data_IF_990801865177
#
_entry.id   IF_990801865177
#
_cell.length_a   1.000
_cell.length_b   1.000
_cell.length_c   1.000
_cell.angle_alpha   90.00
_cell.angle_beta   90.00
_cell.angle_gamma   90.00
#
_symmetry.space_group_name_H-M   'P 1'
#
loop_
_entity.id
_entity.type
_entity.pdbx_description
1 polymer ?
#
# COMPACT_ATOMS: atom_id res chain seq x y z
N UNK A 1 4.44 -2.87 36.63
CA UNK A 1 4.59 -4.06 35.29
C UNK A 1 5.00 -5.47 36.01
N UNK A 2 3.98 -5.83 36.41
CA UNK A 2 4.54 -7.33 37.14
C UNK A 2 4.97 -8.21 35.94
N UNK A 3 6.09 -9.02 36.12
CA UNK A 3 6.52 -9.85 35.63
C UNK A 3 6.11 -11.45 35.38
N UNK A 4 4.82 -11.83 36.04
CA UNK A 4 4.47 -12.92 36.25
C UNK A 4 3.07 -13.40 35.46
N UNK A 5 3.62 -13.34 34.59
CA UNK A 5 2.82 -13.76 33.04
C UNK A 5 3.42 -15.17 32.73
N UNK A 6 3.13 -16.45 33.60
CA UNK A 6 3.83 -17.47 33.62
C UNK A 6 3.47 -18.28 32.31
N UNK A 7 2.92 -18.19 31.51
CA UNK A 7 2.29 -19.11 30.18
C UNK A 7 2.18 -17.77 28.66
N UNK A 8 3.30 -16.70 29.01
CA UNK A 8 3.20 -16.22 27.95
C UNK A 8 1.99 -15.53 26.79
N UNK A 9 0.78 -15.26 28.01
CA UNK A 9 -0.18 -14.97 27.00
C UNK A 9 -0.20 -13.54 25.87
N UNK A 10 -0.20 -14.04 24.45
CA UNK A 10 -0.49 -13.16 23.51
C UNK A 10 -1.78 -12.33 24.11
N UNK A 11 -1.31 -11.10 23.36
CA UNK A 11 -2.29 -9.68 24.00
C UNK A 11 -3.53 -9.56 23.15
N UNK A 12 -4.00 -11.06 22.54
CA UNK A 12 -5.50 -11.40 21.95
C UNK A 12 -6.78 -11.75 23.40
N UNK A 13 -5.25 -12.35 23.99
CA UNK A 13 -6.40 -13.33 25.35
C UNK A 13 -6.88 -12.63 26.39
N UNK A 14 -6.01 -10.81 26.09
CA UNK A 14 -6.37 -9.42 27.03
C UNK A 14 -7.40 -9.04 26.49
N UNK A 15 -7.74 -9.28 25.28
CA UNK A 15 -9.00 -8.01 24.47
C UNK A 15 -10.39 -9.30 24.63
N UNK A 16 -9.96 -10.37 24.63
CA UNK A 16 -11.23 -12.12 24.59
C UNK A 16 -11.11 -12.04 25.92
N UNK A 17 -10.31 -12.38 26.71
CA UNK A 17 -10.49 -12.80 28.71
C UNK A 17 -10.68 -14.07 27.93
N UNK A 18 -10.21 -14.83 27.47
CA UNK A 18 -10.95 -16.31 27.05
C UNK A 18 -10.00 -16.66 25.80
N UNK A 19 -9.64 -17.64 26.43
CA UNK A 19 -8.61 -19.20 24.90
C UNK A 19 -9.68 -19.48 23.89
N UNK A 20 -11.26 -18.93 24.05
CA UNK A 20 -12.48 -19.70 23.24
C UNK A 20 -13.38 -19.06 23.20
N UNK A 21 -13.40 -17.72 22.06
CA UNK A 21 -14.28 -16.76 21.88
C UNK A 21 -15.13 -17.72 20.60
N UNK A 22 -15.22 -18.88 20.10
CA UNK A 22 -15.87 -19.13 19.03
C UNK A 22 -16.32 -17.98 18.45
N UNK A 23 -15.57 -17.44 17.33
CA UNK A 23 -16.10 -16.63 16.50
C UNK A 23 -16.25 -17.39 15.22
N UNK A 24 -17.34 -17.18 14.61
CA UNK A 24 -17.86 -17.45 13.25
C UNK A 24 -18.42 -16.74 12.47
N UNK A 25 -18.08 -16.13 10.91
CA UNK A 25 -18.59 -15.22 10.09
C UNK A 25 -19.73 -15.40 9.59
N UNK A 26 -20.22 -16.84 9.87
CA UNK A 26 -21.61 -17.43 9.21
C UNK A 26 -23.00 -16.67 10.08
N UNK A 27 -23.36 -15.38 8.93
CA UNK A 27 -24.56 -15.20 10.11
C UNK A 27 -25.91 -15.55 9.85
N UNK A 28 -26.32 -16.85 10.22
CA UNK A 28 -27.29 -17.46 10.67
C UNK A 28 -27.50 -17.79 12.14
N UNK A 29 -29.15 -17.60 12.65
CA UNK A 29 -29.75 -17.74 14.14
C UNK A 29 -28.98 -19.45 14.21
N UNK A 30 -29.04 -20.52 13.77
CA UNK A 30 -28.17 -21.68 14.45
C UNK A 30 -26.79 -21.44 14.69
N UNK A 31 -26.15 -20.59 14.00
CA UNK A 31 -24.66 -20.71 13.86
C UNK A 31 -24.58 -19.99 15.13
N UNK A 32 -24.98 -18.51 14.90
CA UNK A 32 -24.51 -17.67 16.21
C UNK A 32 -25.50 -18.13 17.68
N UNK A 33 -26.52 -18.93 17.70
CA UNK A 33 -27.18 -19.54 19.21
C UNK A 33 -25.96 -20.12 19.48
N UNK A 34 -25.59 -21.80 18.82
CA UNK A 34 -24.17 -22.61 18.88
C UNK A 34 -23.49 -22.20 19.20
N UNK A 35 -22.61 -20.84 18.39
CA UNK A 35 -21.18 -20.49 18.61
C UNK A 35 -21.22 -19.57 20.34
N UNK A 36 -22.75 -18.78 21.03
CA UNK A 36 -22.67 -18.21 22.03
C UNK A 36 -22.92 -19.58 23.06
N UNK A 37 -23.54 -20.58 23.16
CA UNK A 37 -23.56 -21.67 23.82
C UNK A 37 -22.35 -22.37 24.03
N UNK A 38 -21.61 -22.59 23.14
CA UNK A 38 -20.41 -23.42 23.27
C UNK A 38 -19.63 -22.34 23.51
N UNK A 39 -19.39 -21.60 23.35
CA UNK A 39 -18.94 -20.31 24.14
C UNK A 39 -18.71 -20.61 25.50
N UNK A 40 -20.00 -20.63 26.52
CA UNK A 40 -20.90 -20.93 27.87
C UNK A 40 -19.96 -21.88 28.20
N UNK A 41 -20.18 -23.45 27.61
CA UNK A 41 -19.65 -24.27 28.06
C UNK A 41 -18.61 -25.11 27.83
N UNK A 42 -17.39 -23.55 27.47
CA UNK A 42 -16.05 -24.01 26.70
C UNK A 42 -15.29 -24.82 27.29
N UNK A 43 -15.29 -24.16 28.89
CA UNK A 43 -14.57 -24.87 30.14
C UNK A 43 -14.80 -26.07 30.63
N UNK A 44 -15.96 -26.82 30.09
CA UNK A 44 -15.95 -28.38 30.54
C UNK A 44 -16.54 -28.75 29.44
N UNK A 45 -16.41 -28.37 28.03
CA UNK A 45 -16.50 -28.89 26.68
C UNK A 45 -15.17 -29.96 26.27
N UNK A 46 -15.25 -31.02 26.14
CA UNK A 46 -14.42 -31.77 25.56
C UNK A 46 -14.22 -31.29 24.54
N UNK A 47 -14.80 -31.13 23.58
CA UNK A 47 -14.98 -31.18 22.00
C UNK A 47 -14.38 -29.60 22.03
N UNK A 48 -14.13 -28.41 23.35
CA UNK A 48 -13.72 -27.12 23.38
C UNK A 48 -12.26 -27.37 22.23
N UNK A 49 -12.81 -26.44 21.26
CA UNK A 49 -11.61 -25.79 20.50
C UNK A 49 -10.97 -24.32 20.82
N UNK A 50 -10.02 -24.41 21.06
CA UNK A 50 -9.09 -23.00 21.38
C UNK A 50 -8.71 -22.15 19.90
N UNK A 51 -9.16 -20.48 20.04
CA UNK A 51 -8.69 -20.34 18.48
C UNK A 51 -8.09 -19.16 19.12
N UNK A 52 -7.52 -18.52 20.22
CA UNK A 52 -6.62 -17.81 20.35
C UNK A 52 -5.68 -18.68 20.61
N UNK A 53 -4.08 -18.88 20.06
CA UNK A 53 -2.86 -19.31 20.24
C UNK A 53 -2.50 -19.01 21.63
N UNK A 54 -1.81 -20.18 22.30
CA UNK A 54 -0.77 -19.52 23.50
C UNK A 54 0.51 -19.83 22.98
N UNK A 55 1.49 -19.82 24.55
CA UNK A 55 2.80 -20.67 23.69
C UNK A 55 3.12 -22.45 24.55
N UNK A 56 1.64 -22.72 24.74
CA UNK A 56 1.51 -24.28 24.79
C UNK A 56 0.81 -24.72 23.98
N UNK A 57 -0.05 -23.89 23.47
CA UNK A 57 -1.24 -25.04 22.43
C UNK A 57 -1.60 -23.44 21.01
N UNK A 58 -1.69 -24.24 19.74
CA UNK A 58 -1.71 -23.63 18.76
C UNK A 58 -3.37 -23.17 18.96
N UNK A 59 -4.07 -22.41 18.11
CA UNK A 59 -5.19 -21.65 18.23
C UNK A 59 -5.74 -21.67 16.61
N UNK A 60 -6.83 -22.00 16.28
CA UNK A 60 -7.67 -22.66 15.33
C UNK A 60 -8.00 -21.46 14.81
N UNK A 61 -8.10 -21.19 13.47
CA UNK A 61 -8.37 -20.13 12.63
C UNK A 61 -10.18 -19.65 12.84
N UNK A 62 -10.47 -18.50 12.45
CA UNK A 62 -11.63 -17.63 12.29
C UNK A 62 -12.71 -18.81 11.35
N UNK A 63 -13.74 -19.38 11.69
CA UNK A 63 -14.75 -20.48 11.42
C UNK A 63 -15.77 -19.79 10.52
N UNK A 64 -16.25 -20.24 9.74
CA UNK A 64 -17.48 -20.11 8.25
C UNK A 64 -18.49 -21.38 8.29
N UNK A 65 -19.45 -21.18 9.36
CA UNK A 65 -19.83 -22.84 9.78
C UNK A 65 -19.42 -23.45 10.08
N UNK A 66 -19.34 -24.91 9.72
CA UNK A 66 -18.74 -25.83 9.76
C UNK A 66 -16.58 -25.98 8.74
N UNK A 67 -17.29 -24.77 8.54
CA UNK A 67 -15.65 -24.46 7.55
C UNK A 67 -14.81 -23.80 8.32
N UNK A 68 -13.96 -23.34 7.59
CA UNK A 68 -12.79 -22.50 7.90
C UNK A 68 -13.21 -20.95 7.06
N UNK A 69 -12.80 -19.87 7.82
CA UNK A 69 -13.15 -18.75 7.55
C UNK A 69 -11.92 -18.18 6.48
N UNK A 70 -12.02 -18.03 5.59
CA UNK A 70 -10.89 -17.29 5.02
C UNK A 70 -11.28 -15.90 3.61
N UNK A 71 -11.18 -14.56 3.97
CA UNK A 71 -11.62 -13.66 2.92
C UNK A 71 -11.57 -13.89 1.44
N UNK A 72 -11.99 -13.33 0.61
CA UNK A 72 -11.95 -13.41 -0.33
C UNK A 72 -10.56 -12.95 -0.85
N UNK A 73 -9.49 -13.49 -2.17
CA UNK A 73 -8.53 -12.93 -2.33
C UNK A 73 -8.47 -11.89 -2.83
N UNK A 74 -7.88 -10.64 -3.40
CA UNK A 74 -8.18 -9.32 -3.66
C UNK A 74 -7.65 -9.69 -5.27
N UNK A 75 -8.92 -8.60 -6.08
CA UNK A 75 -9.55 -9.09 -7.38
C UNK A 75 -7.64 -8.97 -7.93
N UNK A 76 -7.51 -10.12 -8.76
CA UNK A 76 -6.26 -9.96 -9.62
C UNK A 76 -7.07 -10.72 -11.05
N UNK A 77 -6.75 -9.94 -12.08
CA UNK A 77 -7.24 -10.37 -13.59
C UNK A 77 -6.06 -11.89 -14.15
N UNK A 78 -4.90 -11.89 -13.58
CA UNK A 78 -3.84 -12.93 -14.01
C UNK A 78 -4.22 -13.99 -13.88
N UNK A 79 -5.13 -14.88 -15.02
CA UNK A 79 -5.69 -15.96 -14.46
C UNK A 79 -4.97 -17.12 -16.23
N UNK A 80 -4.88 -18.30 -16.17
CA UNK A 80 -4.71 -19.39 -17.45
C UNK A 80 -5.90 -19.55 -17.92
N UNK A 81 -6.38 -19.52 -18.63
CA UNK A 81 -7.56 -20.14 -19.41
C UNK A 81 -7.15 -21.76 -20.17
N UNK A 82 -7.94 -22.71 -19.81
CA UNK A 82 -7.09 -23.91 -20.00
C UNK A 82 -8.02 -24.44 -21.87
N UNK A 83 -9.45 -24.11 -21.65
CA UNK A 83 -9.79 -24.52 -23.28
C UNK A 83 -10.20 -23.78 -23.97
N UNK A 84 -10.62 -22.56 -23.73
CA UNK A 84 -11.32 -21.32 -24.23
C UNK A 84 -11.03 -20.24 -23.42
N UNK A 85 -11.04 -18.77 -23.77
CA UNK A 85 -10.84 -17.74 -23.18
C UNK A 85 -11.92 -17.38 -22.18
N UNK A 86 -11.53 -17.47 -20.91
CA UNK A 86 -12.91 -17.23 -20.47
C UNK A 86 -13.33 -15.91 -19.87
N UNK A 87 -12.45 -14.59 -20.36
CA UNK A 87 -12.50 -13.14 -20.00
C UNK A 87 -12.57 -12.70 -18.66
N UNK A 88 -11.83 -13.52 -18.15
CA UNK A 88 -12.08 -13.37 -16.40
C UNK A 88 -12.26 -11.91 -15.92
N UNK A 89 -13.03 -11.12 -15.44
CA UNK A 89 -13.17 -10.09 -14.94
C UNK A 89 -13.05 -10.11 -13.25
N UNK A 90 -12.26 -10.16 -12.58
CA UNK A 90 -12.54 -10.53 -10.85
C UNK A 90 -13.44 -9.29 -9.94
N UNK A 91 -13.65 -8.28 -11.10
CA UNK A 91 -14.66 -7.31 -10.83
C UNK A 91 -16.23 -6.88 -10.76
N UNK A 92 -16.35 -8.84 -11.49
CA UNK A 92 -18.05 -8.94 -12.24
C UNK A 92 -18.44 -9.71 -11.33
N UNK A 93 -18.04 -10.44 -10.07
CA UNK A 93 -18.48 -11.23 -9.32
C UNK A 93 -18.17 -10.81 -7.78
N UNK A 94 -18.73 -10.76 -6.50
CA UNK A 94 -18.83 -10.32 -4.96
C UNK A 94 -18.03 -11.29 -4.72
N UNK A 95 -17.75 -12.86 -4.61
CA UNK A 95 -17.55 -13.67 -3.77
C UNK A 95 -16.21 -14.23 -5.09
N UNK A 96 -15.30 -14.72 -4.86
CA UNK A 96 -14.25 -15.66 -5.69
C UNK A 96 -14.91 -16.55 -5.73
N UNK A 97 -15.26 -17.35 -7.07
CA UNK A 97 -15.94 -18.50 -6.95
C UNK A 97 -14.93 -19.79 -7.75
N UNK A 98 -14.83 -20.78 -7.04
CA UNK A 98 -14.41 -21.89 -7.36
C UNK A 98 -14.67 -22.08 -8.58
N UNK A 99 -13.80 -22.47 -9.45
CA UNK A 99 -14.08 -22.92 -11.02
C UNK A 99 -12.91 -24.16 -10.93
N UNK A 100 -13.98 -24.85 -12.42
CA UNK A 100 -13.76 -26.05 -12.40
C UNK A 100 -11.88 -26.09 -13.20
N UNK A 101 -11.35 -27.17 -12.86
CA UNK A 101 -9.91 -27.04 -13.49
C UNK A 101 -9.97 -27.19 -15.19
N UNK A 102 -10.46 -27.44 -15.75
CA UNK A 102 -11.22 -27.36 -17.09
C UNK A 102 -11.52 -25.61 -17.70
N UNK A 103 -11.60 -24.70 -16.95
CA UNK A 103 -11.97 -23.90 -17.25
C UNK A 103 -10.46 -22.78 -17.21
N UNK A 104 -9.97 -22.40 -16.05
CA UNK A 104 -8.97 -21.88 -16.09
C UNK A 104 -8.11 -21.82 -14.94
N UNK A 105 -6.97 -21.64 -14.48
CA UNK A 105 -6.01 -21.68 -13.29
C UNK A 105 -5.87 -19.92 -12.99
N UNK A 106 -6.15 -19.86 -11.62
CA UNK A 106 -5.79 -18.64 -11.16
C UNK A 106 -4.26 -18.46 -10.71
N UNK A 107 -4.22 -16.97 -10.42
CA UNK A 107 -2.83 -16.58 -9.89
C UNK A 107 -2.78 -17.22 -8.34
N UNK A 108 -1.43 -17.59 -7.52
CA UNK A 108 -1.10 -17.42 -6.47
C UNK A 108 -2.12 -16.47 -5.36
N UNK A 109 -2.90 -17.34 -4.77
CA UNK A 109 -3.52 -16.33 -3.58
C UNK A 109 -3.04 -16.20 -2.42
N UNK A 110 -3.61 -14.91 -2.26
CA UNK A 110 -3.15 -14.90 -0.18
C UNK A 110 -1.60 -14.12 -0.49
N UNK A 111 -1.09 -13.64 -1.63
CA UNK A 111 0.10 -12.67 -1.54
C UNK A 111 0.18 -11.39 -1.43
N UNK A 112 1.33 -10.88 -1.29
CA UNK A 112 1.49 -9.19 -1.19
C UNK A 112 3.26 -9.12 -2.36
N UNK A 113 3.13 -8.32 -2.39
CA UNK A 113 4.59 -7.71 -3.63
C UNK A 113 5.55 -7.51 -2.45
N UNK A 114 6.60 -8.12 -1.99
CA UNK A 114 7.63 -8.02 -1.21
C UNK A 114 9.05 -7.86 -1.82
N UNK A 115 9.82 -6.92 -1.75
CA UNK A 115 11.11 -7.09 -2.05
C UNK A 115 11.87 -8.20 -1.13
N UNK A 116 12.41 -8.95 -1.41
CA UNK A 116 13.42 -9.91 -0.86
C UNK A 116 14.99 -10.06 -1.41
N UNK A 117 15.99 -9.39 -0.39
CA UNK A 117 17.02 -9.74 -0.81
C UNK A 117 17.24 -11.33 -0.58
N UNK A 118 18.31 -12.00 -1.39
CA UNK A 118 18.76 -13.13 -1.19
C UNK A 118 20.14 -13.23 -0.47
N UNK A 119 20.00 -14.22 0.86
CA UNK A 119 21.14 -14.19 1.69
C UNK A 119 22.59 -14.48 1.29
N UNK A 120 23.63 -13.94 1.70
CA UNK A 120 25.31 -14.40 0.46
C UNK A 120 25.42 -15.29 1.74
N UNK A 121 26.64 -16.56 0.88
CA UNK A 121 27.00 -17.40 1.44
C UNK A 121 27.82 -16.84 3.03
N UNK A 122 27.72 -17.62 3.94
CA UNK A 122 28.61 -17.09 5.31
C UNK A 122 30.05 -16.79 4.83
N UNK A 123 30.47 -17.90 4.22
CA UNK A 123 31.99 -17.39 4.06
C UNK A 123 32.38 -15.98 2.90
N UNK A 124 31.49 -16.05 2.14
CA UNK A 124 31.54 -14.82 2.00
C UNK A 124 31.57 -13.89 2.24
N UNK A 125 30.23 -13.61 3.29
CA UNK A 125 30.41 -12.48 4.05
C UNK A 125 31.25 -12.58 5.24
N UNK A 126 32.04 -12.88 6.14
CA UNK A 126 33.20 -13.48 6.37
C UNK A 126 34.36 -12.37 5.73
N UNK A 127 34.40 -12.80 4.28
CA UNK A 127 35.57 -12.26 4.04
C UNK A 127 35.37 -10.54 3.18
N UNK A 128 33.63 -10.03 3.13
CA UNK A 128 33.75 -8.98 2.96
C UNK A 128 33.77 -8.48 4.43
N UNK A 129 33.21 -8.41 5.20
CA UNK A 129 33.34 -8.16 6.65
C UNK A 129 35.14 -8.00 7.29
N UNK A 130 35.94 -9.09 6.88
CA UNK A 130 37.11 -9.01 7.16
C UNK A 130 37.65 -7.43 6.16
N UNK A 131 37.52 -7.90 5.04
CA UNK A 131 37.92 -6.48 4.21
C UNK A 131 37.59 -5.15 4.51
N UNK A 132 36.53 -4.84 5.33
CA UNK A 132 35.67 -3.73 5.22
C UNK A 132 36.76 -3.14 6.85
N UNK A 133 36.77 -4.02 7.54
CA UNK A 133 37.79 -3.96 8.65
C UNK A 133 39.07 -3.37 8.67
N UNK A 134 39.87 -4.63 7.44
CA UNK A 134 41.01 -4.04 6.92
C UNK A 134 41.13 -2.31 6.07
N UNK A 135 39.61 -2.15 5.75
CA UNK A 135 39.71 -1.23 5.05
C UNK A 135 40.00 0.13 6.10
N UNK A 136 39.32 -0.39 7.17
CA UNK A 136 38.72 1.12 8.24
C UNK A 136 40.30 1.18 9.08
N UNK A 137 40.80 0.00 9.29
CA UNK A 137 41.82 0.24 10.02
C UNK A 137 43.21 0.73 9.00
N UNK A 138 43.65 -0.39 8.19
CA UNK A 138 44.73 0.33 7.67
C UNK A 138 44.55 1.11 6.36
N UNK A 139 43.75 1.38 5.57
CA UNK A 139 43.55 1.99 4.45
C UNK A 139 43.37 0.91 3.05
N UNK A 140 42.37 1.19 2.02
CA UNK A 140 42.23 0.89 0.75
C UNK A 140 43.25 0.08 0.37
N UNK A 141 44.59 0.63 0.29
CA UNK A 141 45.73 0.09 -0.50
C UNK A 141 46.30 -0.74 0.10
N UNK A 142 46.26 -1.50 1.42
CA UNK A 142 46.96 -2.14 2.11
C UNK A 142 46.13 -3.36 2.32
N UNK A 143 45.07 -3.64 1.55
CA UNK A 143 43.63 -4.39 1.90
C UNK A 143 43.44 -4.81 0.38
N UNK A 144 44.47 -5.29 -0.78
CA UNK A 144 44.52 -6.40 -1.78
C UNK A 144 44.41 -7.51 -1.50
N UNK A 145 44.72 -8.49 -0.92
CA UNK A 145 44.53 -9.66 -0.44
C UNK A 145 43.46 -10.25 -0.08
N UNK A 146 42.76 -9.42 1.19
CA UNK A 146 41.18 -9.34 1.44
C UNK A 146 40.27 -9.07 0.19
N UNK A 147 40.94 -8.49 -0.68
CA UNK A 147 39.98 -7.94 -2.07
C UNK A 147 39.58 -9.36 -3.14
N UNK A 148 41.00 -9.87 -3.04
CA UNK A 148 41.29 -11.50 -4.01
C UNK A 148 40.71 -12.16 -3.57
N UNK A 149 40.74 -12.58 -1.87
CA UNK A 149 40.06 -13.97 -1.54
C UNK A 149 38.47 -13.15 -1.05
N UNK A 150 37.71 -12.44 -1.16
CA UNK A 150 36.70 -12.19 -1.74
C UNK A 150 36.64 -12.59 -3.33
N UNK A 151 37.23 -12.34 -3.86
CA UNK A 151 36.51 -12.58 -5.22
C UNK A 151 37.13 -14.38 -5.74
N UNK A 152 37.97 -14.89 -4.95
CA UNK A 152 38.06 -16.46 -4.92
C UNK A 152 37.04 -17.36 -4.36
N UNK A 153 36.68 -16.66 -2.82
CA UNK A 153 35.81 -17.41 -1.74
C UNK A 153 34.30 -17.29 -2.56
N UNK A 154 33.89 -15.83 -2.70
CA UNK A 154 32.58 -15.45 -3.33
C UNK A 154 32.36 -16.59 -4.21
N UNK A 155 31.11 -17.42 -4.53
CA UNK A 155 30.35 -17.91 -5.88
C UNK A 155 30.18 -16.46 -6.32
N UNK A 156 30.32 -16.87 -8.10
CA UNK A 156 30.12 -15.76 -9.31
C UNK A 156 28.79 -15.10 -9.39
N UNK A 157 27.49 -15.66 -9.14
CA UNK A 157 26.35 -15.29 -8.57
C UNK A 157 26.15 -14.17 -7.20
N UNK A 158 26.95 -14.24 -6.17
CA UNK A 158 27.23 -13.68 -4.92
C UNK A 158 28.13 -12.38 -5.76
N UNK A 159 29.09 -12.13 -6.23
CA UNK A 159 29.88 -11.16 -6.66
C UNK A 159 28.84 -10.45 -7.94
N UNK A 160 28.12 -11.15 -8.75
CA UNK A 160 27.05 -10.75 -9.44
C UNK A 160 26.13 -9.79 -8.93
N UNK A 161 25.14 -10.35 -7.86
CA UNK A 161 24.62 -9.53 -7.26
C UNK A 161 25.32 -8.12 -6.51
N UNK A 162 26.48 -8.03 -6.10
CA UNK A 162 27.13 -7.23 -5.17
C UNK A 162 27.42 -6.40 -6.22
N UNK A 163 27.67 -6.36 -6.83
CA UNK A 163 27.51 -5.43 -8.14
C UNK A 163 26.39 -4.81 -8.84
N UNK A 164 25.64 -5.90 -9.00
CA UNK A 164 24.06 -5.16 -9.22
C UNK A 164 23.43 -4.13 -8.19
N UNK A 165 23.25 -5.04 -7.18
CA UNK A 165 22.89 -4.13 -5.83
C UNK A 165 23.85 -2.43 -5.75
N UNK A 166 25.24 -2.43 -5.92
CA UNK A 166 25.48 -0.97 -6.26
C UNK A 166 25.15 -0.33 -7.18
N UNK A 167 25.25 -1.15 -8.82
CA UNK A 167 24.48 -0.04 -9.75
C UNK A 167 22.88 0.42 -9.58
N UNK A 168 22.11 -0.41 -8.26
CA UNK A 168 20.81 -0.26 -7.86
C UNK A 168 20.82 0.91 -7.23
N UNK A 169 21.75 1.25 -5.73
CA UNK A 169 21.80 1.96 -5.25
C UNK A 169 22.38 3.43 -5.84
N UNK A 170 23.20 3.40 -6.61
CA UNK A 170 23.57 4.67 -7.84
C UNK A 170 22.42 5.43 -8.01
N UNK A 171 21.78 4.24 -8.82
CA UNK A 171 20.53 4.82 -9.44
C UNK A 171 19.60 5.28 -8.28
N UNK A 172 19.25 4.63 -7.53
CA UNK A 172 17.89 5.26 -6.08
C UNK A 172 18.76 6.55 -5.93
N UNK A 173 20.03 6.96 -5.68
CA UNK A 173 21.01 7.98 -5.04
C UNK A 173 20.30 9.28 -6.20
N UNK A 174 20.75 8.81 -7.83
CA UNK A 174 20.40 9.87 -8.49
C UNK A 174 18.63 10.57 -8.52
N UNK A 175 17.92 9.26 -8.14
CA UNK A 175 16.34 9.50 -8.48
C UNK A 175 16.35 10.33 -6.87
N UNK A 176 16.79 10.17 -5.91
CA UNK A 176 16.76 10.92 -5.10
C UNK A 176 17.51 12.33 -4.89
N UNK A 177 18.46 12.44 -5.91
CA UNK A 177 18.82 13.96 -5.90
C UNK A 177 18.19 14.92 -7.13
N UNK A 178 17.02 14.05 -7.80
CA UNK A 178 16.20 14.47 -8.84
C UNK A 178 15.14 15.16 -8.23
N UNK A 179 14.29 14.11 -7.13
CA UNK A 179 13.65 14.69 -6.57
C UNK A 179 13.70 15.77 -5.34
N UNK A 180 15.03 16.08 -5.08
CA UNK A 180 15.48 16.63 -4.19
C UNK A 180 15.82 18.14 -4.82
N UNK A 181 16.08 18.00 -6.09
CA UNK A 181 16.12 19.54 -6.57
C UNK A 181 14.94 19.72 -6.70
N UNK A 182 13.64 19.14 -7.22
CA UNK A 182 12.02 19.66 -7.66
C UNK A 182 11.63 20.23 -6.67
N UNK A 183 12.03 19.83 -5.14
CA UNK A 183 11.20 20.07 -3.93
C UNK A 183 12.05 21.12 -3.62
N UNK A 184 13.42 21.44 -3.75
CA UNK A 184 13.79 22.79 -3.55
C UNK A 184 13.57 23.60 -4.87
N UNK A 185 13.26 23.58 -5.64
CA UNK A 185 13.10 24.78 -6.87
C UNK A 185 11.71 25.88 -6.18
N UNK A 186 11.96 26.74 -5.77
CA UNK A 186 11.17 28.19 -5.54
C UNK A 186 10.16 28.37 -6.88
N UNK A 187 9.14 27.87 -6.32
CA UNK A 187 7.81 28.17 -7.42
C UNK A 187 7.38 29.81 -7.63
N UNK A 188 6.65 30.21 -9.02
CA UNK A 188 6.47 31.15 -9.11
C UNK A 188 5.89 31.81 -7.86
N UNK A 189 4.84 31.41 -7.53
CA UNK A 189 4.25 31.76 -6.10
C UNK A 189 4.65 32.55 -4.94
N UNK A 190 6.07 31.54 -4.42
CA UNK A 190 7.07 31.89 -3.49
C UNK A 190 8.34 32.50 -3.75
N UNK A 191 8.01 33.27 -4.97
CA UNK A 191 9.48 34.02 -4.99
C UNK A 191 9.63 35.18 -4.09
N UNK A 192 10.53 35.41 -3.70
CA UNK A 192 11.27 36.35 -1.95
C UNK A 192 10.43 36.25 -0.76
N UNK A 193 9.52 34.99 -0.63
CA UNK A 193 9.25 34.63 0.41
C UNK A 193 9.84 33.75 1.41
N UNK A 194 10.00 34.16 2.59
CA UNK A 194 10.99 33.73 3.60
C UNK A 194 10.25 33.03 5.00
N UNK A 195 10.56 32.14 5.74
CA UNK A 195 10.20 31.38 7.04
C UNK A 195 9.75 33.04 7.83
N UNK A 196 9.72 33.90 7.59
CA UNK A 196 8.86 35.30 8.04
C UNK A 196 7.60 35.63 7.91
N UNK A 197 7.25 35.35 6.34
CA UNK A 197 6.17 35.57 5.80
C UNK A 197 5.47 34.18 5.94
N UNK A 198 5.37 33.22 6.64
CA UNK A 198 4.31 31.95 7.33
C UNK A 198 3.79 32.46 8.14
N UNK A 199 2.50 32.05 8.43
CA UNK A 199 1.47 32.25 9.30
C UNK A 199 2.16 30.77 10.69
N UNK A 200 1.67 31.51 12.05
CA UNK A 200 1.76 30.64 12.80
C UNK A 200 0.51 29.44 12.98
N UNK A 201 -0.22 28.91 11.89
CA UNK A 201 -0.73 28.27 11.72
C UNK A 201 -0.39 26.53 11.70
N UNK A 202 -0.96 25.56 12.33
CA UNK A 202 -0.97 24.22 12.58
C UNK A 202 -1.72 23.34 11.85
N UNK A 203 -2.08 22.09 11.40
CA UNK A 203 -2.29 21.17 10.13
C UNK A 203 -3.99 21.29 10.69
N UNK A 204 -4.13 21.58 11.97
CA UNK A 204 -5.70 21.93 12.45
C UNK A 204 -6.55 22.74 11.79
N UNK A 205 -5.35 24.20 11.83
CA UNK A 205 -6.30 25.22 10.54
C UNK A 205 -6.63 24.81 9.32
N UNK A 206 -6.13 23.90 8.59
CA UNK A 206 -6.21 23.20 7.45
C UNK A 206 -7.39 22.03 7.23
N UNK A 207 -8.06 21.81 8.29
CA UNK A 207 -9.24 21.10 8.38
C UNK A 207 -10.89 21.83 8.37
N UNK A 208 -11.66 20.76 7.79
CA UNK A 208 -12.96 21.13 7.30
C UNK A 208 -13.44 22.46 8.29
N UNK A 209 -12.74 22.45 9.87
CA UNK A 209 -13.76 22.88 10.90
C UNK A 209 -13.51 24.36 10.83
N UNK A 210 -12.07 24.89 10.21
CA UNK A 210 -11.26 26.23 10.04
C UNK A 210 -11.16 26.67 8.81
N UNK A 211 -11.31 25.64 7.72
CA UNK A 211 -10.71 26.15 6.83
C UNK A 211 -12.01 25.17 5.77
N UNK A 212 -13.13 25.87 5.23
CA UNK A 212 -14.23 25.69 4.26
C UNK A 212 -13.57 24.66 2.89
N UNK A 213 -14.36 23.47 2.99
CA UNK A 213 -14.18 22.93 1.80
C UNK A 213 -14.71 23.87 0.77
N UNK A 214 -14.06 23.44 -0.30
CA UNK A 214 -14.83 24.01 -2.14
C UNK A 214 -16.07 23.28 -2.36
N UNK A 215 -16.94 23.19 -1.67
CA UNK A 215 -18.58 22.65 -1.76
C UNK A 215 -19.56 23.37 -1.30
N UNK A 216 -20.47 23.46 -2.50
CA UNK A 216 -21.18 24.27 -1.70
C UNK A 216 -22.61 23.72 -0.72
N UNK A 217 -22.00 22.43 0.04
CA UNK A 217 -23.13 22.07 1.12
C UNK A 217 -22.00 21.35 1.66
N UNK A 218 -21.15 21.70 1.94
CA UNK A 218 -19.90 21.92 3.56
C UNK A 218 -20.62 21.90 4.51
N UNK A 219 -21.51 23.34 4.40
CA UNK A 219 -22.18 23.81 5.38
C UNK A 219 -23.24 24.24 5.69
N UNK A 220 -24.04 25.28 6.63
CA UNK A 220 -25.07 25.96 5.85
C UNK A 220 -25.16 27.20 5.36
N UNK A 221 -24.21 27.77 4.86
CA UNK A 221 -23.30 29.00 4.49
C UNK A 221 -24.63 29.39 3.39
N UNK A 222 -24.96 28.70 2.30
CA UNK A 222 -25.61 28.71 1.46
C UNK A 222 -27.32 28.13 1.60
N UNK A 223 -27.53 27.36 2.30
CA UNK A 223 -28.88 26.98 2.73
C UNK A 223 -30.20 27.94 2.18
N UNK A 224 -29.80 29.27 2.31
CA UNK A 224 -30.95 29.93 2.57
C UNK A 224 -30.85 30.78 1.25
N UNK A 225 -29.96 30.30 0.26
CA UNK A 225 -30.14 31.30 -0.97
C UNK A 225 -31.33 31.16 -1.72
N UNK A 226 -31.80 32.19 -2.23
CA UNK A 226 -33.29 32.26 -3.29
C UNK A 226 -32.53 32.51 -4.82
N UNK A 227 -33.60 31.71 -5.48
CA UNK A 227 -33.60 32.30 -6.69
C UNK A 227 -33.16 33.35 -7.33
N UNK A 228 -33.79 33.88 -7.28
CA UNK A 228 -33.63 35.96 -7.50
C UNK A 228 -32.12 36.12 -7.54
N UNK A 229 -31.52 35.44 -5.87
CA UNK A 229 -30.04 36.43 -5.70
C UNK A 229 -29.14 35.20 -6.65
N UNK A 230 -29.28 33.96 -6.96
CA UNK A 230 -29.26 32.84 -8.26
C UNK A 230 -28.71 34.05 -9.45
N UNK A 231 -30.21 34.53 -9.94
CA UNK A 231 -29.91 34.80 -11.14
C UNK A 231 -29.32 36.43 -10.93
N UNK A 232 -28.95 37.34 -9.93
CA UNK A 232 -27.65 38.00 -10.31
C UNK A 232 -26.72 37.66 -10.03
N UNK A 233 -26.52 36.97 -9.20
CA UNK A 233 -24.81 36.51 -9.36
C UNK A 233 -24.51 36.02 -10.81
N UNK A 234 -25.47 35.44 -11.40
CA UNK A 234 -25.39 34.58 -12.88
C UNK A 234 -25.01 36.47 -13.77
N UNK A 235 -26.09 37.28 -13.10
CA UNK A 235 -25.46 38.29 -14.05
C UNK A 235 -23.66 39.07 -13.36
N UNK A 236 -23.74 38.62 -12.20
CA UNK A 236 -22.54 39.27 -11.66
C UNK A 236 -21.15 38.58 -12.53
N UNK A 237 -21.28 37.32 -12.59
CA UNK A 237 -20.15 36.40 -13.17
C UNK A 237 -19.89 36.41 -14.83
N UNK A 238 -21.09 36.99 -15.57
CA UNK A 238 -21.29 37.13 -17.00
C UNK A 238 -20.06 38.32 -17.16
N UNK A 239 -20.71 39.35 -16.32
CA UNK A 239 -19.82 41.12 -16.54
C UNK A 239 -18.64 40.53 -16.24
N UNK A 240 -18.34 39.82 -15.63
CA UNK A 240 -16.71 39.34 -15.26
C UNK A 240 -15.92 38.67 -16.13
N UNK A 241 -16.42 37.72 -16.59
CA UNK A 241 -16.11 37.12 -17.48
C UNK A 241 -16.13 37.57 -18.99
N UNK A 242 -16.69 38.73 -19.44
CA UNK A 242 -17.09 39.62 -20.36
C UNK A 242 -15.56 40.58 -20.20
N UNK A 243 -15.32 41.11 -18.76
CA UNK A 243 -13.89 42.29 -18.32
C UNK A 243 -12.90 41.31 -18.64
N UNK A 244 -12.88 40.07 -17.78
CA UNK A 244 -11.44 38.82 -17.84
C UNK A 244 -10.94 38.65 -19.09
N UNK A 245 -11.71 39.01 -20.24
CA UNK A 245 -11.06 39.07 -21.59
C UNK A 245 -10.43 37.15 -21.78
N UNK A 246 -10.98 36.60 -20.89
CA UNK A 246 -10.02 35.29 -21.22
C UNK A 246 -9.58 34.85 -22.32
N UNK A 247 -8.60 34.54 -22.37
CA UNK A 247 -7.96 33.91 -23.35
C UNK A 247 -8.28 32.75 -23.62
N UNK A 248 -8.65 32.64 -25.00
CA UNK A 248 -9.05 31.05 -25.33
C UNK A 248 -7.99 30.59 -25.50
N UNK A 249 -6.99 29.65 -25.04
CA UNK A 249 -5.51 28.98 -24.87
C UNK A 249 -5.45 28.29 -26.87
N UNK A 250 -4.80 28.69 -27.29
CA UNK A 250 -4.39 28.57 -28.26
C UNK A 250 -4.42 26.82 -28.51
N UNK A 251 -5.21 26.26 -29.33
CA UNK A 251 -5.15 24.52 -29.69
C UNK A 251 -4.00 24.71 -30.41
N UNK A 252 -3.14 23.67 -29.51
CA UNK A 252 -2.17 22.83 -30.16
C UNK A 252 -2.40 21.76 -31.07
N UNK A 253 -1.80 21.75 -32.26
CA UNK A 253 -1.95 20.66 -33.12
C UNK A 253 -2.34 19.11 -32.24
N UNK A 254 -2.92 17.99 -32.84
CA UNK A 254 -2.84 16.91 -31.96
C UNK A 254 -1.27 15.92 -32.19
N UNK A 255 -0.54 16.02 -31.50
CA UNK A 255 0.52 15.55 -31.69
C UNK A 255 0.07 13.72 -32.39
N UNK A 256 -0.60 13.38 -32.82
CA UNK A 256 -1.26 11.83 -32.88
C UNK A 256 -1.73 11.89 -34.93
N UNK A 257 -1.64 12.45 -35.58
CA UNK A 257 -1.98 12.34 -36.81
C UNK A 257 -1.84 11.04 -37.79
N UNK A 258 -0.87 10.24 -37.17
CA UNK A 258 -0.74 9.01 -37.50
C UNK A 258 -0.56 7.76 -36.92
N UNK A 259 -1.49 6.86 -36.49
CA UNK A 259 -1.84 5.64 -36.50
C UNK A 259 -1.16 4.58 -36.24
N UNK A 260 -0.05 4.95 -37.29
CA UNK A 260 1.02 3.89 -37.36
C UNK A 260 2.45 4.08 -36.23
N UNK A 261 2.28 5.63 -35.88
CA UNK A 261 3.54 6.12 -34.68
C UNK A 261 3.31 5.45 -33.92
N UNK A 262 3.92 4.72 -32.83
CA UNK A 262 4.15 4.64 -31.18
C UNK A 262 3.21 6.71 -30.52
N UNK A 263 1.99 6.12 -30.24
CA UNK A 263 1.37 7.32 -29.33
C UNK A 263 2.28 7.65 -28.13
N UNK A 264 2.87 9.34 -28.10
CA UNK A 264 2.67 9.85 -26.67
C UNK A 264 1.71 9.52 -25.61
N UNK A 265 2.18 9.43 -24.42
CA UNK A 265 1.23 9.23 -23.27
C UNK A 265 0.89 10.92 -22.89
N UNK A 266 -0.17 11.01 -23.71
CA UNK A 266 -0.78 12.48 -22.97
C UNK A 266 -2.12 12.16 -22.27
N UNK A 267 -1.96 13.41 -21.27
CA UNK A 267 -3.17 13.19 -20.35
C UNK A 267 -4.14 13.14 -20.97
N UNK A 268 -5.61 12.59 -20.75
CA UNK A 268 -6.63 11.75 -21.08
C UNK A 268 -7.58 13.26 -20.91
N UNK A 269 -8.63 13.42 -21.69
CA UNK A 269 -9.77 14.51 -21.66
C UNK A 269 -10.40 14.11 -20.68
N UNK A 270 -11.00 15.18 -20.06
CA UNK A 270 -11.56 14.84 -18.64
C UNK A 270 -12.93 14.24 -18.95
N UNK A 271 -13.61 14.58 -20.20
CA UNK A 271 -14.82 14.25 -20.81
C UNK A 271 -14.65 13.08 -22.04
N UNK A 272 -15.28 12.25 -22.31
CA UNK A 272 -15.06 11.43 -23.63
C UNK A 272 -15.74 12.05 -24.62
#
# INVERSE_FOLDING_TARGET
MSNDNPDGQPLDIEYYETNYPYLNVKKNLLNNTLSKWRRAIAPYNPFAMQQIPNQKRMGMGIRNGNGFYFPDPYPNRVNWSVFFPTHYDPLSEQHFSNHGWQTRKDAPMFTALAIRAQALPRGCVRQIEQFKRCQSVNGVTKCQEEADNIISICPKWALEGLKEKKKQLDKIEAIQTLQYRSVLEVSPYNKGRTVKDVSDKTWADGHRDNLRPDTMWADERYTNITQAEINEAKKRVAARDKSSGRVKETVYPVHHPDLSSSHLSEDKPLYP
#
